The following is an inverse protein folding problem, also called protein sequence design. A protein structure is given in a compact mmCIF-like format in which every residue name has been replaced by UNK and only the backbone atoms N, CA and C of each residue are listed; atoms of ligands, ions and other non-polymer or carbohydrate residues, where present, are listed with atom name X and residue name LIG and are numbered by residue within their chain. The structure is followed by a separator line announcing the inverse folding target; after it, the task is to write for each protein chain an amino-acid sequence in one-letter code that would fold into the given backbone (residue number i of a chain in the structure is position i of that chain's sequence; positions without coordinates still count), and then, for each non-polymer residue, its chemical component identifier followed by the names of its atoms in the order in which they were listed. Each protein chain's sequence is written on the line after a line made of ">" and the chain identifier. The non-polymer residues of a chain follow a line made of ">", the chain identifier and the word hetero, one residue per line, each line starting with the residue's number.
data_IF_652288799614
#
_entry.id   IF_652288799614
#
_cell.length_a   1.000
_cell.length_b   1.000
_cell.length_c   1.000
_cell.angle_alpha   90.00
_cell.angle_beta   90.00
_cell.angle_gamma   90.00
#
_symmetry.space_group_name_H-M   'P 1'
#
loop_
_entity.id
_entity.type
_entity.pdbx_description
1 polymer ?
#
# COMPACT_ATOMS: atom_id res chain seq x y z
N UNK A 1 -13.93 -37.51 29.92
CA UNK A 1 -12.64 -37.98 31.31
C UNK A 1 -11.60 -38.20 30.26
N UNK A 2 -10.36 -37.36 30.85
CA UNK A 2 -9.16 -37.14 31.09
C UNK A 2 -9.07 -36.73 29.11
N UNK A 3 -8.28 -35.55 29.21
CA UNK A 3 -7.00 -34.94 29.69
C UNK A 3 -6.02 -35.71 29.06
N UNK A 4 -4.69 -35.95 28.22
CA UNK A 4 -3.27 -35.49 27.94
C UNK A 4 -3.10 -35.00 26.84
N UNK A 5 -1.62 -34.71 26.64
CA UNK A 5 -0.71 -34.33 27.33
C UNK A 5 0.78 -33.55 26.80
N UNK A 6 1.69 -32.82 27.36
CA UNK A 6 2.44 -31.94 26.68
C UNK A 6 3.03 -31.83 25.31
N UNK A 7 3.41 -30.84 25.00
CA UNK A 7 4.65 -29.95 25.19
C UNK A 7 6.06 -30.56 24.89
N UNK A 8 6.95 -30.40 24.10
CA UNK A 8 8.54 -30.52 23.75
C UNK A 8 8.99 -29.37 23.11
N UNK A 9 9.11 -28.17 23.75
CA UNK A 9 10.54 -27.30 22.62
C UNK A 9 11.84 -27.79 22.95
N UNK A 10 12.35 -27.73 21.56
CA UNK A 10 14.19 -27.97 21.70
C UNK A 10 14.90 -26.53 20.77
N UNK A 11 15.24 -26.29 21.46
CA UNK A 11 16.56 -24.99 20.97
C UNK A 11 17.86 -25.88 20.62
N UNK A 12 18.03 -25.78 19.60
CA UNK A 12 19.75 -25.68 19.51
C UNK A 12 20.24 -24.78 18.95
N UNK A 13 21.40 -23.87 19.66
CA UNK A 13 22.46 -23.14 19.23
C UNK A 13 23.24 -23.91 18.86
N UNK A 14 24.13 -23.25 18.13
CA UNK A 14 25.60 -23.30 18.61
C UNK A 14 26.30 -22.14 17.12
N UNK A 15 26.92 -21.40 17.96
CA UNK A 15 28.17 -20.28 17.13
C UNK A 15 29.36 -21.44 17.07
N UNK A 16 29.62 -20.96 15.27
CA UNK A 16 30.97 -21.56 15.11
C UNK A 16 31.87 -20.28 14.15
N UNK A 17 32.62 -20.14 14.51
CA UNK A 17 33.47 -18.82 14.14
C UNK A 17 34.98 -19.58 14.16
N UNK A 18 35.53 -19.39 12.83
CA UNK A 18 37.03 -19.75 12.58
C UNK A 18 37.55 -19.98 11.06
N UNK A 19 37.74 -18.47 10.85
CA UNK A 19 39.13 -18.43 9.71
C UNK A 19 39.30 -19.64 8.51
N UNK A 20 39.34 -19.06 7.58
CA UNK A 20 40.64 -18.75 6.30
C UNK A 20 41.06 -19.56 5.57
N UNK A 21 40.97 -19.14 4.00
CA UNK A 21 41.28 -20.02 2.92
C UNK A 21 40.51 -20.57 1.46
N UNK A 22 39.99 -20.22 0.75
CA UNK A 22 40.14 -20.21 -0.85
C UNK A 22 40.88 -21.66 -1.88
N UNK A 23 39.46 -21.55 -2.34
CA UNK A 23 39.59 -22.02 -3.57
C UNK A 23 38.60 -21.57 -4.39
N UNK A 24 38.95 -21.01 -5.56
CA UNK A 24 38.24 -20.95 -6.96
C UNK A 24 37.60 -21.55 -7.60
N UNK A 25 36.58 -21.58 -7.49
CA UNK A 25 35.94 -22.06 -8.72
C UNK A 25 34.82 -21.56 -9.95
N UNK A 26 34.92 -20.28 -10.54
CA UNK A 26 34.34 -19.60 -11.55
C UNK A 26 32.67 -21.02 -11.51
N UNK A 27 31.92 -20.93 -10.93
CA UNK A 27 30.67 -20.68 -11.88
C UNK A 27 29.94 -19.54 -12.12
N UNK A 28 29.82 -19.05 -13.25
CA UNK A 28 28.81 -17.87 -13.44
C UNK A 28 27.47 -18.16 -13.65
N UNK A 29 27.05 -18.06 -12.13
CA UNK A 29 25.70 -17.85 -11.92
C UNK A 29 25.15 -16.13 -12.17
N UNK A 30 24.83 -16.33 -13.46
CA UNK A 30 23.83 -15.14 -13.71
C UNK A 30 23.18 -14.36 -12.90
N UNK A 31 23.79 -13.24 -12.30
CA UNK A 31 23.03 -11.80 -11.65
C UNK A 31 22.24 -11.68 -12.77
N UNK A 32 20.92 -11.99 -12.40
CA UNK A 32 19.89 -11.46 -13.37
C UNK A 32 19.76 -10.07 -12.53
N UNK A 33 20.44 -9.09 -13.42
CA UNK A 33 20.56 -7.94 -13.02
C UNK A 33 18.89 -7.47 -13.07
N UNK A 34 18.15 -7.47 -12.05
CA UNK A 34 17.06 -6.68 -11.67
C UNK A 34 17.29 -5.27 -12.60
N UNK A 35 16.88 -5.35 -13.62
CA UNK A 35 16.66 -3.93 -14.17
C UNK A 35 15.88 -3.38 -13.28
N UNK A 36 16.34 -2.28 -12.57
CA UNK A 36 15.78 -1.24 -12.23
C UNK A 36 15.40 -0.54 -12.82
N UNK A 37 13.79 -0.85 -13.37
CA UNK A 37 12.98 0.44 -14.25
C UNK A 37 13.26 1.56 -12.85
N UNK A 38 12.60 2.68 -13.80
CA UNK A 38 12.82 4.03 -12.97
C UNK A 38 11.62 3.42 -11.96
N UNK A 39 11.76 4.02 -10.71
CA UNK A 39 10.72 3.69 -9.71
C UNK A 39 9.51 4.70 -10.43
N UNK A 40 8.35 4.09 -10.72
CA UNK A 40 7.32 5.52 -11.14
C UNK A 40 6.99 6.46 -10.01
N UNK A 41 7.00 7.75 -10.15
CA UNK A 41 7.04 8.71 -9.43
C UNK A 41 5.87 8.66 -8.71
N UNK A 42 5.43 8.35 -7.05
CA UNK A 42 4.38 8.26 -6.61
C UNK A 42 3.68 9.67 -6.23
N UNK A 43 2.61 10.10 -7.02
CA UNK A 43 1.47 10.47 -6.55
C UNK A 43 0.81 11.02 -5.56
N UNK A 44 1.19 11.70 -4.49
CA UNK A 44 0.04 11.31 -2.80
C UNK A 44 -0.80 12.39 -2.96
N UNK A 45 -2.16 12.49 -2.84
CA UNK A 45 -2.83 13.14 -2.44
C UNK A 45 -3.84 13.44 -1.17
N UNK A 46 -3.34 14.21 0.10
CA UNK A 46 -4.02 14.42 0.99
C UNK A 46 -5.28 15.03 1.19
N UNK A 47 -6.46 14.51 1.52
CA UNK A 47 -7.62 15.08 1.72
C UNK A 47 -8.08 15.72 3.17
N UNK A 48 -8.37 16.69 3.69
CA UNK A 48 -9.08 16.57 4.79
C UNK A 48 -10.38 16.53 4.64
N UNK A 49 -10.95 16.33 5.32
CA UNK A 49 -12.76 16.02 5.40
C UNK A 49 -13.40 16.92 6.27
N UNK A 50 -14.37 17.40 5.67
CA UNK A 50 -15.37 18.72 6.02
C UNK A 50 -15.75 18.14 7.26
N UNK A 51 -16.18 17.21 7.93
CA UNK A 51 -16.27 16.33 8.93
C UNK A 51 -15.75 16.34 10.25
N UNK A 52 -14.63 16.69 10.41
CA UNK A 52 -13.28 16.62 10.97
C UNK A 52 -12.72 15.18 11.39
N UNK A 53 -13.05 14.49 10.48
CA UNK A 53 -12.33 12.98 10.82
C UNK A 53 -10.75 13.09 10.26
N UNK A 54 -10.25 12.08 10.72
CA UNK A 54 -9.41 11.92 9.99
C UNK A 54 -9.03 11.81 8.31
N UNK A 55 -7.59 12.72 8.01
CA UNK A 55 -7.76 12.81 6.47
C UNK A 55 -7.76 11.40 5.34
N UNK A 56 -8.12 11.56 5.05
CA UNK A 56 -7.95 10.67 3.34
C UNK A 56 -6.72 10.80 2.45
N UNK A 57 -6.04 9.98 2.23
CA UNK A 57 -5.02 9.77 1.77
C UNK A 57 -5.28 8.56 0.11
N UNK A 58 -4.79 9.91 -0.73
CA UNK A 58 -4.84 8.53 -1.87
C UNK A 58 -3.50 8.29 -2.90
N UNK A 59 -3.29 7.72 -2.84
CA UNK A 59 -1.44 7.05 -3.59
C UNK A 59 -2.18 6.51 -4.69
N UNK A 60 -1.26 6.86 -5.89
CA UNK A 60 -1.03 6.41 -7.13
C UNK A 60 0.20 6.56 -7.48
N UNK A 61 0.44 5.68 -8.61
CA UNK A 61 2.16 5.48 -9.20
C UNK A 61 1.96 5.35 -10.82
N UNK A 62 0.54 5.51 -11.32
CA UNK A 62 0.05 5.19 -12.33
C UNK A 62 -0.87 6.55 -13.14
N UNK A 63 -0.96 7.69 -13.08
CA UNK A 63 -2.16 8.69 -13.18
C UNK A 63 -3.27 8.06 -12.91
N UNK A 64 -3.41 7.44 -11.49
CA UNK A 64 -4.60 7.02 -10.68
C UNK A 64 -5.27 5.68 -11.65
N UNK A 65 -4.52 4.68 -12.76
CA UNK A 65 -4.90 3.77 -13.24
C UNK A 65 -5.73 2.53 -11.95
N UNK A 66 -4.33 3.00 -11.64
CA UNK A 66 -4.45 2.29 -9.79
C UNK A 66 -4.05 2.89 -9.05
N UNK A 67 -4.60 2.84 -7.67
CA UNK A 67 -4.83 3.70 -6.16
C UNK A 67 -5.08 2.91 -5.10
N UNK A 68 -4.30 3.41 -3.97
CA UNK A 68 -4.40 2.93 -2.74
C UNK A 68 -5.44 4.38 -1.99
N UNK A 69 -6.82 3.96 -1.34
CA UNK A 69 -7.10 5.11 -0.47
C UNK A 69 -6.42 4.66 0.75
N UNK A 70 -6.32 5.72 1.56
CA UNK A 70 -6.19 4.88 2.88
C UNK A 70 -6.79 6.25 4.02
N UNK A 71 -7.88 5.36 5.24
CA UNK A 71 -8.48 6.05 5.89
C UNK A 71 -7.94 5.92 7.26
N UNK A 72 -7.31 6.48 8.07
CA UNK A 72 -6.85 6.19 9.03
C UNK A 72 -5.46 5.09 8.93
N UNK A 73 -5.35 4.19 9.41
CA UNK A 73 -4.19 3.14 9.43
C UNK A 73 -4.70 2.17 8.34
N UNK A 74 -6.48 1.98 7.72
CA UNK A 74 -6.24 1.03 6.98
C UNK A 74 -6.15 1.79 5.77
N UNK A 75 -5.56 0.77 4.26
CA UNK A 75 -5.49 0.69 3.00
C UNK A 75 -6.68 -0.03 2.16
N UNK A 76 -7.29 0.62 1.07
CA UNK A 76 -8.21 0.35 0.43
C UNK A 76 -7.28 0.19 -1.12
N UNK A 77 -7.42 -1.18 -1.59
CA UNK A 77 -7.22 -1.32 -2.97
C UNK A 77 -8.20 -0.78 -3.82
N UNK A 78 -8.05 0.07 -4.51
CA UNK A 78 -8.87 0.87 -5.68
C UNK A 78 -8.28 1.32 -7.03
N UNK A 79 -9.06 1.58 -7.85
CA UNK A 79 -9.07 1.57 -9.52
C UNK A 79 -9.73 2.97 -9.71
N UNK A 80 -9.24 3.58 -10.79
CA UNK A 80 -10.24 4.54 -11.97
C UNK A 80 -11.49 3.84 -12.00
N UNK A 81 -12.71 4.82 -11.57
CA UNK A 81 -13.95 4.38 -12.38
C UNK A 81 -14.41 5.91 -13.22
N UNK A 82 -15.50 5.39 -14.07
CA UNK A 82 -16.25 6.77 -14.92
C UNK A 82 -16.75 7.64 -14.23
N UNK A 83 -15.93 9.03 -14.76
CA UNK A 83 -16.68 10.06 -13.91
C UNK A 83 -16.89 10.89 -14.96
N UNK A 84 -17.57 12.33 -14.93
CA UNK A 84 -18.40 12.73 -15.90
C UNK A 84 -16.71 14.22 -15.89
N UNK A 85 -16.44 14.59 -14.99
CA UNK A 85 -15.38 15.26 -14.71
C UNK A 85 -14.38 14.78 -13.87
N UNK A 86 -13.16 15.66 -13.84
CA UNK A 86 -12.34 15.06 -12.88
C UNK A 86 -11.65 13.54 -12.39
N UNK A 87 -11.25 12.87 -11.45
CA UNK A 87 -10.73 11.72 -11.53
C UNK A 87 -11.63 10.84 -10.30
N UNK A 88 -12.21 10.25 -10.32
CA UNK A 88 -13.05 9.35 -9.72
C UNK A 88 -12.10 7.92 -9.34
N UNK A 89 -11.65 7.36 -8.59
CA UNK A 89 -11.37 6.27 -8.00
C UNK A 89 -12.14 5.70 -7.03
N UNK A 90 -12.18 4.12 -6.76
CA UNK A 90 -13.75 3.40 -6.42
C UNK A 90 -13.03 1.93 -5.98
N UNK A 91 -12.98 1.79 -4.80
CA UNK A 91 -13.21 0.10 -4.68
C UNK A 91 -13.72 -0.63 -5.80
N UNK A 92 -12.91 -2.08 -5.77
CA UNK A 92 -14.17 -2.87 -6.61
C UNK A 92 -15.28 -3.49 -5.71
N UNK A 93 -15.75 -3.46 -4.65
CA UNK A 93 -17.21 -3.37 -4.16
C UNK A 93 -18.06 -2.03 -4.40
N UNK A 94 -17.62 -0.90 -4.62
CA UNK A 94 -17.89 0.45 -4.86
C UNK A 94 -18.48 0.81 -3.62
N UNK A 95 -17.68 0.11 -2.39
CA UNK A 95 -18.45 1.03 -1.32
C UNK A 95 -17.86 2.55 -0.81
N UNK A 96 -16.14 2.30 -1.34
CA UNK A 96 -15.56 3.34 -1.16
C UNK A 96 -15.05 4.10 -2.24
N UNK A 97 -15.14 5.39 -2.52
CA UNK A 97 -14.74 6.25 -3.59
C UNK A 97 -14.49 7.34 -3.20
N UNK A 98 -13.08 7.85 -3.74
CA UNK A 98 -13.06 9.55 -3.66
C UNK A 98 -13.10 9.88 -4.95
N UNK A 99 -14.07 10.98 -5.31
CA UNK A 99 -14.02 11.91 -6.69
C UNK A 99 -13.68 13.32 -5.93
N UNK A 100 -12.68 13.70 -7.06
CA UNK A 100 -11.48 14.98 -6.65
C UNK A 100 -11.25 15.49 -8.05
N UNK A 101 -11.44 16.73 -8.08
CA UNK A 101 -10.87 17.38 -9.38
C UNK A 101 -10.23 19.05 -8.65
N UNK A 102 -8.63 19.35 -8.89
CA UNK A 102 -8.03 20.54 -8.41
C UNK A 102 -8.02 19.79 -6.74
N UNK A 103 -8.10 21.11 -5.97
CA UNK A 103 -8.55 21.49 -4.86
C UNK A 103 -9.54 20.52 -4.02
N UNK A 104 -10.46 20.19 -4.55
CA UNK A 104 -12.09 19.76 -4.09
C UNK A 104 -12.24 18.23 -4.21
N UNK A 105 -12.98 17.70 -3.67
CA UNK A 105 -12.79 16.24 -3.60
C UNK A 105 -14.77 15.65 -3.12
N UNK A 106 -14.90 14.70 -2.89
CA UNK A 106 -15.94 13.63 -2.24
C UNK A 106 -15.51 12.35 -2.08
N UNK A 107 -15.70 11.98 -0.79
CA UNK A 107 -15.60 10.56 -0.43
C UNK A 107 -16.73 10.32 -0.16
N UNK A 108 -17.15 9.19 -0.59
CA UNK A 108 -18.63 8.53 -0.75
C UNK A 108 -17.71 7.09 0.31
N UNK A 109 -18.46 6.97 1.32
CA UNK A 109 -18.32 5.91 2.24
C UNK A 109 -19.43 5.21 2.46
N UNK A 110 -20.21 3.79 2.00
CA UNK A 110 -21.17 3.39 2.56
C UNK A 110 -22.75 4.00 2.45
N UNK A 111 -22.63 5.27 0.70
CA UNK A 111 -23.77 5.57 0.35
C UNK A 111 -23.43 7.09 1.06
N UNK A 112 -22.69 7.39 1.94
CA UNK A 112 -22.91 8.98 2.86
C UNK A 112 -21.66 9.40 2.15
N UNK A 113 -22.00 10.79 1.54
CA UNK A 113 -21.20 11.63 1.23
C UNK A 113 -20.76 12.79 2.14
N UNK A 114 -19.18 13.02 1.87
CA UNK A 114 -18.51 13.70 2.67
C UNK A 114 -17.39 14.30 1.70
N UNK A 115 -17.54 16.07 1.92
CA UNK A 115 -16.54 16.98 1.41
C UNK A 115 -15.06 16.70 1.64
N UNK A 116 -14.35 17.28 0.63
CA UNK A 116 -13.09 17.08 1.01
C UNK A 116 -12.16 18.12 0.18
N UNK A 117 -10.93 18.69 1.03
CA UNK A 117 -10.25 19.96 0.11
C UNK A 117 -8.68 19.22 0.73
N UNK A 118 -8.10 19.62 -0.51
CA UNK A 118 -6.65 19.26 -0.63
C UNK A 118 -5.83 19.67 0.33
N UNK A 119 -5.13 19.03 1.29
CA UNK A 119 -4.05 19.94 2.18
C UNK A 119 -2.88 20.04 1.42
N UNK A 120 -2.14 21.34 1.39
CA UNK A 120 -1.17 22.06 0.66
C UNK A 120 -0.40 22.20 1.38
N UNK A 121 1.16 21.47 1.38
CA UNK A 121 2.05 21.49 1.93
C UNK A 121 2.82 23.12 2.00
#
# INVERSE_FOLDING_TARGET
>A
MKKFLLLAVLALGLVACGQKEEVKTEETTQVEQAVEAPAAEETIITFAREDGEANIVVKSSDNFETATIVIEDQEYAAKQAVSGSGVKIATEDGKISVHFKNDEGILEMDGTDVNLTVVKE
#
